data_IF_145734664887
#
_entry.id   IF_145734664887
#
_cell.length_a   1.000
_cell.length_b   1.000
_cell.length_c   1.000
_cell.angle_alpha   90.00
_cell.angle_beta   90.00
_cell.angle_gamma   90.00
#
_symmetry.space_group_name_H-M   'P 1'
#
loop_
_entity.id
_entity.type
_entity.pdbx_description
1 polymer ?
#
# COMPACT_ATOMS: atom_id res chain seq x y z
N UNK A 1 -19.80 -2.15 9.61
CA UNK A 1 -18.81 -1.97 9.04
C UNK A 1 -18.65 -0.38 8.62
N UNK A 2 -17.24 -0.02 8.57
CA UNK A 2 -17.12 1.03 7.94
C UNK A 2 -17.31 1.80 6.72
N UNK A 3 -17.15 3.00 6.41
CA UNK A 3 -16.63 3.05 5.06
C UNK A 3 -15.80 2.46 4.35
N UNK A 4 -14.79 2.41 4.63
CA UNK A 4 -13.55 1.48 3.87
C UNK A 4 -13.94 0.28 3.69
N UNK A 5 -14.57 -0.45 5.23
CA UNK A 5 -14.97 -1.91 4.81
C UNK A 5 -15.56 -2.41 3.12
N UNK A 6 -16.65 -1.11 3.37
CA UNK A 6 -17.93 -1.51 2.00
C UNK A 6 -17.04 -1.27 1.11
N UNK A 7 -15.98 -0.35 0.95
CA UNK A 7 -15.47 -0.27 -0.18
C UNK A 7 -14.73 -1.50 -0.71
N UNK A 8 -14.49 -2.21 0.45
CA UNK A 8 -13.66 -3.41 0.55
C UNK A 8 -14.55 -4.64 -0.83
N UNK A 9 -15.72 -4.49 0.13
CA UNK A 9 -16.83 -5.38 -0.55
C UNK A 9 -17.04 -5.02 -1.83
N UNK A 10 -17.50 -3.19 -2.25
CA UNK A 10 -17.54 -3.59 -3.61
C UNK A 10 -16.13 -3.68 -4.58
N UNK A 11 -14.90 -3.78 -4.04
CA UNK A 11 -13.80 -4.07 -4.41
C UNK A 11 -13.94 -5.60 -4.76
N UNK A 12 -14.36 -6.42 -3.95
CA UNK A 12 -14.77 -8.04 -4.01
C UNK A 12 -15.66 -8.30 -4.83
N UNK A 13 -16.52 -7.76 -5.21
CA UNK A 13 -18.11 -8.17 -5.55
C UNK A 13 -18.09 -7.89 -7.07
N UNK A 14 -17.52 -6.68 -7.79
CA UNK A 14 -17.49 -6.75 -8.97
C UNK A 14 -16.01 -6.11 -8.95
N UNK A 15 -15.52 -6.43 -10.38
CA UNK A 15 -13.87 -5.63 -10.75
C UNK A 15 -13.93 -4.02 -11.46
N UNK A 16 -13.72 -3.31 -9.72
CA UNK A 16 -13.66 -2.17 -9.31
C UNK A 16 -12.73 -1.48 -10.03
N UNK A 17 -12.83 -0.29 -11.06
CA UNK A 17 -12.04 0.22 -10.91
C UNK A 17 -11.10 1.22 -9.99
N UNK A 18 -10.12 0.79 -9.31
CA UNK A 18 -9.36 1.33 -8.30
C UNK A 18 -8.79 2.36 -8.85
N UNK A 19 -8.79 3.69 -8.39
CA UNK A 19 -7.65 5.07 -8.42
C UNK A 19 -6.59 4.64 -7.63
N UNK A 20 -5.64 5.16 -8.62
CA UNK A 20 -4.26 5.19 -8.24
C UNK A 20 -3.76 5.80 -7.07
N UNK A 21 -2.94 5.47 -6.25
CA UNK A 21 -2.94 6.41 -4.91
C UNK A 21 -2.17 7.87 -5.94
N UNK A 22 -2.04 8.91 -5.45
CA UNK A 22 -1.46 10.15 -5.89
C UNK A 22 0.02 9.83 -4.96
N UNK A 23 0.73 10.13 -6.24
CA UNK A 23 2.42 9.91 -6.24
C UNK A 23 3.19 10.96 -6.30
N UNK A 24 4.08 11.29 -6.30
CA UNK A 24 4.84 12.86 -6.50
C UNK A 24 6.54 12.52 -6.71
N UNK A 25 7.07 13.01 -7.20
CA UNK A 25 8.93 13.14 -6.68
C UNK A 25 9.06 12.79 -5.42
N UNK A 26 9.81 11.76 -4.78
CA UNK A 26 10.54 12.01 -3.22
C UNK A 26 11.31 12.99 -2.86
N UNK A 27 10.57 13.71 -2.08
CA UNK A 27 11.60 14.70 -1.35
C UNK A 27 12.35 14.72 -0.25
N UNK A 28 13.34 15.95 0.02
CA UNK A 28 13.94 16.24 0.85
C UNK A 28 13.06 16.90 2.40
N UNK A 29 12.85 16.37 3.20
CA UNK A 29 11.87 16.79 4.06
C UNK A 29 13.44 16.98 5.79
N UNK A 30 12.90 17.75 6.44
CA UNK A 30 13.79 17.46 7.96
C UNK A 30 13.07 16.50 8.35
N UNK A 31 14.34 15.73 8.93
CA UNK A 31 14.19 14.43 9.65
C UNK A 31 13.04 14.00 10.45
N UNK A 32 12.49 14.94 11.46
CA UNK A 32 11.79 15.02 11.86
C UNK A 32 10.27 15.21 11.43
N UNK A 33 10.02 15.94 10.19
CA UNK A 33 9.08 15.84 9.66
C UNK A 33 8.95 14.68 8.50
N UNK A 34 9.66 13.90 8.42
CA UNK A 34 9.79 12.63 7.36
C UNK A 34 9.38 11.16 7.92
N UNK A 35 9.95 11.58 9.46
CA UNK A 35 9.28 10.69 10.85
C UNK A 35 8.03 10.88 11.08
N UNK A 36 7.79 11.66 11.55
CA UNK A 36 5.94 11.57 11.76
C UNK A 36 5.28 11.57 10.70
N UNK A 37 5.66 11.20 9.25
CA UNK A 37 4.85 11.43 8.08
C UNK A 37 4.73 9.99 7.66
N UNK A 38 5.88 8.98 8.04
CA UNK A 38 6.29 7.92 8.19
C UNK A 38 5.15 7.15 9.03
N UNK A 39 5.22 7.58 10.20
CA UNK A 39 4.53 7.06 11.84
C UNK A 39 2.74 6.91 11.01
N UNK A 40 2.53 8.39 10.70
CA UNK A 40 0.83 8.40 10.16
C UNK A 40 0.65 7.61 8.96
N UNK A 41 1.97 7.20 8.02
CA UNK A 41 1.46 6.13 6.97
C UNK A 41 1.14 5.20 7.52
N UNK A 42 1.87 4.85 8.55
CA UNK A 42 2.22 3.03 9.10
C UNK A 42 0.52 2.54 9.81
N UNK A 43 0.64 3.97 10.50
CA UNK A 43 -0.81 3.90 11.58
C UNK A 43 -1.73 3.84 11.16
N UNK A 44 -1.90 4.55 9.76
CA UNK A 44 -3.77 4.33 8.82
C UNK A 44 -3.37 2.99 7.92
N UNK A 45 -1.91 2.59 7.88
CA UNK A 45 -2.28 1.18 7.09
C UNK A 45 -2.36 -0.01 7.91
N UNK A 46 -1.91 -0.14 9.37
CA UNK A 46 -2.37 -0.96 10.66
C UNK A 46 -3.57 -1.40 10.32
N UNK A 47 -4.92 0.29 10.46
CA UNK A 47 -5.81 0.50 10.81
C UNK A 47 -6.66 -0.34 9.51
N UNK A 48 -6.11 0.20 8.39
CA UNK A 48 -7.13 -0.10 6.80
C UNK A 48 -6.65 -1.42 6.66
N UNK A 49 -5.51 -2.16 7.51
CA UNK A 49 -5.21 -3.87 7.35
C UNK A 49 -6.06 -4.82 8.08
N UNK A 50 -6.07 -4.10 9.00
CA UNK A 50 -7.20 -5.21 9.91
C UNK A 50 -8.57 -4.70 9.19
N UNK A 51 -9.10 -3.46 8.99
CA UNK A 51 -10.63 -3.30 8.59
C UNK A 51 -10.68 -4.12 7.64
N UNK A 52 -9.62 -4.41 6.43
CA UNK A 52 -9.90 -5.08 4.72
C UNK A 52 -9.99 -6.62 5.24
N UNK A 53 -8.66 -7.02 6.80
CA UNK A 53 -8.50 -8.12 6.95
C UNK A 53 -9.77 -9.31 7.52
N UNK A 54 -10.85 -7.67 8.31
CA UNK A 54 -12.47 -8.72 8.30
C UNK A 54 -13.11 -8.97 7.35
N UNK A 55 -13.27 -8.02 6.13
CA UNK A 55 -14.23 -8.19 5.09
C UNK A 55 -13.36 -9.47 4.62
N UNK A 56 -12.57 -9.45 4.37
CA UNK A 56 -11.38 -10.78 3.72
C UNK A 56 -12.36 -12.36 3.93
N UNK A 57 -11.61 -12.08 5.91
CA UNK A 57 -12.00 -13.46 6.45
C UNK A 57 -13.17 -14.07 6.50
N UNK A 58 -14.29 -12.95 6.31
CA UNK A 58 -15.46 -13.41 6.18
C UNK A 58 -16.16 -13.50 4.52
N UNK A 59 -15.73 -13.49 3.82
CA UNK A 59 -15.66 -14.14 1.98
C UNK A 59 -14.59 -15.51 1.93
N UNK A 60 -14.32 -15.79 3.04
CA UNK A 60 -12.85 -17.04 3.07
C UNK A 60 -11.42 -16.92 2.31
N UNK A 61 -10.98 -15.38 2.27
CA UNK A 61 -10.13 -14.90 1.41
C UNK A 61 -8.96 -15.20 2.30
N UNK A 62 -7.86 -14.92 1.43
CA UNK A 62 -6.08 -14.47 1.98
C UNK A 62 -6.35 -13.16 2.81
N UNK A 63 -5.70 -13.27 4.23
CA UNK A 63 -5.32 -12.40 4.72
C UNK A 63 -3.82 -10.96 3.96
N UNK A 64 -4.40 -10.17 4.09
CA UNK A 64 -3.40 -9.08 3.81
C UNK A 64 -2.44 -8.89 5.15
N UNK A 65 -0.93 -9.49 4.58
CA UNK A 65 0.19 -9.29 5.33
C UNK A 65 0.84 -7.97 5.55
N UNK A 66 0.66 -7.22 6.82
CA UNK A 66 1.19 -6.35 6.82
C UNK A 66 3.15 -6.30 7.80
N UNK A 67 4.11 -5.82 7.72
CA UNK A 67 5.40 -6.49 8.22
C UNK A 67 6.26 -5.08 8.10
N UNK A 68 7.09 -5.07 9.07
CA UNK A 68 7.79 -4.02 9.45
C UNK A 68 9.13 -4.61 9.24
N UNK A 69 10.03 -3.42 8.24
CA UNK A 69 11.50 -3.95 8.39
C UNK A 69 12.17 -3.16 8.69
N UNK A 70 13.04 -3.89 9.44
CA UNK A 70 14.25 -3.22 10.33
C UNK A 70 15.72 -2.67 9.26
N UNK A 71 15.83 -1.74 9.25
CA UNK A 71 17.15 -1.41 8.58
C UNK A 71 17.62 0.24 9.29
N UNK A 72 18.86 -0.21 9.41
CA UNK A 72 19.76 1.08 10.41
C UNK A 72 19.74 2.68 8.98
N UNK A 73 19.55 3.76 9.85
CA UNK A 73 18.95 4.43 8.85
C UNK A 73 17.55 4.59 7.83
N UNK A 74 17.25 3.59 8.32
CA UNK A 74 15.14 3.67 7.74
C UNK A 74 13.98 3.55 8.00
N UNK A 75 12.88 3.98 8.17
CA UNK A 75 11.63 3.63 8.18
C UNK A 75 11.27 2.45 7.34
N UNK A 76 10.97 0.96 7.37
CA UNK A 76 10.38 1.35 6.13
C UNK A 76 8.86 -0.32 6.84
N UNK A 77 7.83 -0.41 6.07
CA UNK A 77 6.71 -1.29 6.42
C UNK A 77 6.25 -1.64 5.08
N UNK A 78 5.72 -2.89 4.83
CA UNK A 78 5.42 -3.21 3.76
C UNK A 78 4.18 -4.07 3.56
N UNK A 79 3.59 -4.16 2.39
CA UNK A 79 2.29 -5.01 2.53
C UNK A 79 1.61 -5.71 1.68
N UNK A 80 1.39 -6.78 1.57
CA UNK A 80 1.46 -8.41 1.47
C UNK A 80 0.21 -8.91 0.45
N UNK A 81 -0.74 -8.85 -0.62
CA UNK A 81 -1.38 -9.72 -0.70
C UNK A 81 -1.37 -10.98 -1.76
N UNK A 82 -1.36 -12.39 -1.37
CA UNK A 82 -0.45 -12.95 -2.88
C UNK A 82 0.46 -12.56 -3.40
N UNK A 83 0.93 -12.37 -4.60
CA UNK A 83 1.76 -11.77 -5.28
C UNK A 83 1.72 -10.66 -5.43
N UNK A 84 1.24 -9.67 -4.73
CA UNK A 84 1.11 -8.33 -4.63
C UNK A 84 1.49 -7.68 -3.72
N UNK A 85 2.82 -6.69 -3.65
CA UNK A 85 3.21 -6.15 -2.65
C UNK A 85 3.10 -4.47 -2.80
N UNK A 86 3.35 -3.71 -1.71
CA UNK A 86 3.34 -2.50 -1.45
C UNK A 86 4.15 -2.15 -0.10
N UNK A 87 5.54 -1.28 -0.82
CA UNK A 87 6.52 -1.40 0.11
C UNK A 87 6.47 0.21 0.37
N UNK A 88 6.40 1.11 1.50
CA UNK A 88 6.74 2.43 1.61
C UNK A 88 8.45 2.98 2.78
N UNK A 89 8.95 3.48 2.22
CA UNK A 89 10.15 3.19 2.99
C UNK A 89 10.92 4.83 3.00
N UNK A 90 11.15 5.48 4.51
CA UNK A 90 11.31 6.65 4.67
C UNK A 90 13.04 6.57 5.37
N UNK A 91 13.67 7.08 4.29
CA UNK A 91 14.98 6.67 4.79
C UNK A 91 15.46 8.20 5.53
N UNK A 92 16.30 8.15 6.94
CA UNK A 92 16.53 8.80 7.44
C UNK A 92 18.27 9.06 7.68
N UNK A 93 18.70 10.61 7.13
CA UNK A 93 19.90 10.62 7.61
C UNK A 93 20.02 11.63 8.72
N UNK A 94 20.95 12.22 8.60
CA UNK A 94 21.47 12.99 10.22
C UNK A 94 20.13 14.40 10.11
N UNK A 95 19.96 15.08 9.05
CA UNK A 95 18.85 16.13 9.26
C UNK A 95 17.68 15.81 8.46
N UNK A 96 18.03 14.90 7.45
CA UNK A 96 17.32 14.85 6.59
C UNK A 96 16.53 13.33 6.36
N UNK A 97 15.48 13.69 5.60
CA UNK A 97 14.41 12.47 5.33
C UNK A 97 14.02 11.84 3.68
N UNK A 98 13.63 11.29 3.52
CA UNK A 98 13.55 11.12 2.18
C UNK A 98 12.44 9.67 1.67
N UNK A 99 11.14 9.80 1.46
CA UNK A 99 10.02 8.97 1.10
C UNK A 99 10.08 8.42 -0.49
N UNK A 100 10.05 7.14 -0.26
CA UNK A 100 9.90 6.29 -1.12
C UNK A 100 8.87 4.95 -1.24
N UNK A 101 7.93 4.97 -2.67
CA UNK A 101 7.13 3.68 -2.31
C UNK A 101 7.81 2.77 -3.60
N UNK A 102 7.43 1.51 -3.11
CA UNK A 102 7.79 0.63 -4.23
C UNK A 102 7.26 -0.16 -4.59
N UNK A 103 6.54 -0.97 -5.24
CA UNK A 103 5.62 -1.56 -5.67
C UNK A 103 4.26 -1.04 -5.70
N UNK A 104 3.67 -0.85 -6.85
CA UNK A 104 2.08 -0.69 -6.98
C UNK A 104 1.53 -2.17 -7.63
N UNK A 105 1.41 -3.25 -6.67
CA UNK A 105 0.91 -4.26 -7.10
C UNK A 105 2.01 -5.08 -8.15
N UNK A 106 2.23 -5.37 -9.60
CA UNK A 106 3.51 -5.80 -9.99
C UNK A 106 4.85 -4.25 -10.70
N UNK A 107 3.94 -3.22 -10.27
CA UNK A 107 4.88 -2.26 -10.74
C UNK A 107 5.96 -2.00 -9.78
N UNK A 108 7.42 -1.49 -10.36
CA UNK A 108 8.77 -0.90 -9.34
C UNK A 108 8.86 0.02 -9.91
N UNK A 109 8.31 0.91 -8.99
CA UNK A 109 8.45 2.37 -8.37
C UNK A 109 9.96 2.77 -8.08
N UNK A 110 10.58 4.11 -8.68
CA UNK A 110 11.67 4.34 -8.24
C UNK A 110 11.60 5.95 -7.75
N UNK A 111 12.34 6.97 -6.84
CA UNK A 111 12.35 8.42 -6.71
C UNK A 111 10.79 8.72 -6.85
N UNK A 112 9.80 8.28 -6.35
CA UNK A 112 8.18 8.87 -5.80
C UNK A 112 7.94 8.17 -4.37
N UNK A 113 7.28 9.34 -3.64
CA UNK A 113 6.63 8.78 -2.57
C UNK A 113 5.01 9.15 -3.13
N UNK A 114 4.49 8.83 -1.88
CA UNK A 114 2.75 9.11 -1.72
C UNK A 114 2.77 10.90 -1.38
N UNK A 115 1.51 11.17 -1.88
CA UNK A 115 1.48 12.75 -1.58
C UNK A 115 1.19 12.95 -0.02
N UNK A 116 0.55 11.90 0.45
CA UNK A 116 -0.16 12.27 1.76
C UNK A 116 -0.48 10.25 2.31
N UNK A 117 -0.74 10.43 3.66
CA UNK A 117 -0.74 9.02 4.09
C UNK A 117 -2.26 8.77 3.83
N UNK A 118 -3.17 9.40 3.59
CA UNK A 118 -4.46 9.04 2.86
C UNK A 118 -4.42 8.20 1.49
N UNK A 119 -3.49 8.34 1.06
CA UNK A 119 -3.34 7.64 0.08
C UNK A 119 -2.73 6.30 0.24
N UNK A 120 -2.74 5.21 1.32
CA UNK A 120 -2.68 4.48 1.73
C UNK A 120 -3.65 3.73 1.34
N UNK A 121 -4.75 3.96 1.68
CA UNK A 121 -6.43 3.57 1.43
C UNK A 121 -6.19 3.07 -0.01
N UNK A 122 -5.92 3.97 -1.04
CA UNK A 122 -5.85 3.13 -2.08
C UNK A 122 -4.85 2.62 -2.89
N UNK A 123 -3.78 2.10 -1.97
CA UNK A 123 -2.52 1.16 -2.12
C UNK A 123 -3.65 -0.31 -1.75
N UNK A 124 -4.15 -0.10 -0.61
CA UNK A 124 -4.35 -1.73 0.39
C UNK A 124 -5.80 -1.79 -0.61
N UNK A 125 -6.71 -1.44 -1.19
CA UNK A 125 -7.53 -1.39 -2.19
C UNK A 125 -7.00 -1.73 -3.80
N UNK A 126 -6.25 -1.24 -4.14
CA UNK A 126 -5.06 -2.04 -5.36
C UNK A 126 -4.37 -3.20 -4.88
N UNK A 127 -3.90 -3.67 -3.94
CA UNK A 127 -3.52 -4.61 -3.84
C UNK A 127 -4.91 -5.85 -3.48
N UNK A 128 -6.39 -5.33 -3.07
CA UNK A 128 -7.38 -6.40 -3.37
C UNK A 128 -7.95 -6.30 -4.43
N UNK A 129 -7.85 -5.70 -5.62
CA UNK A 129 -8.55 -5.35 -6.49
C UNK A 129 -7.28 -5.48 -8.11
N UNK A 130 -6.36 -5.95 -7.37
CA UNK A 130 -5.44 -6.02 -9.35
C UNK A 130 -5.28 -7.59 -9.28
N UNK A 131 -6.66 -8.28 -9.15
CA UNK A 131 -6.51 -10.07 -8.35
C UNK A 131 -7.06 -10.74 -9.79
N UNK A 132 -8.13 -9.63 -10.48
CA UNK A 132 -8.36 -10.25 -11.82
C UNK A 132 -7.33 -9.94 -13.28
N UNK A 133 -6.24 -10.95 -13.20
CA UNK A 133 -5.55 -10.99 -14.44
C UNK A 133 -6.78 -12.18 -15.05
N UNK A 134 -6.51 -11.45 -16.52
CA UNK A 134 -7.51 -12.20 -17.52
C UNK A 134 -7.44 -13.84 -17.72
N UNK A 135 -7.58 -14.92 -17.13
CA UNK A 135 -8.04 -15.89 -17.47
C UNK A 135 -8.04 -16.50 -19.14
N UNK A 136 -8.14 -15.43 -19.78
CA UNK A 136 -8.58 -14.91 -21.21
C UNK A 136 -7.06 -14.35 -22.10
N UNK A 137 -6.05 -14.32 -21.72
CA UNK A 137 -4.84 -14.16 -22.41
C UNK A 137 -3.87 -15.50 -22.91
N UNK A 138 -5.48 -15.77 -23.69
CA UNK A 138 -5.14 -17.10 -24.34
C UNK A 138 -3.86 -17.38 -25.29
N UNK A 139 -3.32 -18.45 -25.13
CA UNK A 139 -1.94 -18.88 -25.63
C UNK A 139 -2.72 -18.87 -27.36
N UNK A 140 -2.20 -17.83 -28.07
CA UNK A 140 -1.85 -17.96 -29.28
C UNK A 140 -0.32 -18.70 -29.63
N UNK A 141 -0.51 -19.49 -31.41
CA UNK A 141 0.32 -20.40 -31.28
C UNK A 141 1.55 -19.96 -31.60
#
# INVERSE_FOLDING_TARGET
MTPFMLRVSDVLDLPADVDLPEIQASRRLPAAIGADGHVECRSLAEQLVCEANVVLAANDLARIELTDEVKAGALSFAMSYGQRHARIVTNIGHDTAVGHLYGIGSRHLGNVELTGADQVEKLVLLLIGSGQEDPDEVAVP
#
